data_IF_449777106376
#
_entry.id   IF_449777106376
#
_cell.length_a   1.000
_cell.length_b   1.000
_cell.length_c   1.000
_cell.angle_alpha   90.00
_cell.angle_beta   90.00
_cell.angle_gamma   90.00
#
_symmetry.space_group_name_H-M   'P 1'
#
loop_
_entity.id
_entity.type
_entity.pdbx_description
1 polymer ?
#
# COMPACT_ATOMS: atom_id res chain seq x y z
N UNK A 1 8.24 -18.60 17.63
CA UNK A 1 7.81 -17.22 17.34
C UNK A 1 6.62 -17.26 18.50
N UNK A 2 6.22 -16.50 19.88
CA UNK A 2 5.27 -16.40 20.61
C UNK A 2 5.00 -14.93 19.93
N UNK A 3 3.46 -14.81 19.67
CA UNK A 3 2.33 -13.63 19.17
C UNK A 3 1.45 -13.32 20.35
N UNK A 4 1.53 -11.80 20.89
CA UNK A 4 1.00 -11.75 21.95
C UNK A 4 -0.17 -10.41 21.36
N UNK A 5 -1.00 -10.86 20.95
CA UNK A 5 -2.87 -10.27 20.55
C UNK A 5 -3.81 -9.69 21.59
N UNK A 6 -3.26 -8.60 22.14
CA UNK A 6 -4.74 -8.62 23.15
C UNK A 6 -6.49 -8.38 22.73
N UNK A 7 -6.99 -9.35 23.54
CA UNK A 7 -8.38 -9.57 22.74
C UNK A 7 -9.20 -8.09 22.93
N UNK A 8 -9.87 -7.97 21.63
CA UNK A 8 -11.05 -7.10 21.59
C UNK A 8 -9.67 -5.58 21.69
N UNK A 9 -8.87 -5.68 20.57
CA UNK A 9 -7.66 -3.96 20.19
C UNK A 9 -8.25 -4.72 18.49
N UNK A 10 -7.61 -3.77 18.02
CA UNK A 10 -7.34 -3.48 16.44
C UNK A 10 -6.68 -4.76 16.20
N UNK A 11 -6.45 -5.19 16.53
CA UNK A 11 -5.42 -6.63 15.82
C UNK A 11 -6.54 -7.73 15.58
N UNK A 12 -7.73 -8.02 17.05
CA UNK A 12 -8.13 -9.30 17.53
C UNK A 12 -9.56 -8.62 17.51
N UNK A 13 -10.29 -7.88 17.23
CA UNK A 13 -12.07 -7.46 17.32
C UNK A 13 -12.57 -8.60 17.58
N UNK A 14 -13.53 -8.04 18.35
CA UNK A 14 -14.50 -8.85 18.49
C UNK A 14 -16.02 -8.06 18.00
N UNK A 15 -16.94 -9.65 17.06
CA UNK A 15 -17.67 -9.53 16.59
C UNK A 15 -18.83 -8.26 17.48
N UNK A 16 -19.70 -7.23 16.71
CA UNK A 16 -19.69 -7.39 15.61
C UNK A 16 -19.15 -5.71 15.36
N UNK A 17 -17.64 -5.94 15.38
CA UNK A 17 -16.75 -4.83 15.03
C UNK A 17 -16.37 -4.50 13.53
N UNK A 18 -16.40 -3.48 12.69
CA UNK A 18 -16.10 -3.74 11.63
C UNK A 18 -14.96 -3.58 11.21
N UNK A 19 -14.34 -4.93 10.51
CA UNK A 19 -12.70 -5.28 9.89
C UNK A 19 -12.68 -5.25 8.38
N UNK A 20 -13.36 -4.20 7.88
CA UNK A 20 -13.27 -3.53 6.40
C UNK A 20 -11.72 -3.04 6.18
N UNK A 21 -10.97 -3.23 4.97
CA UNK A 21 -9.86 -2.50 5.38
C UNK A 21 -8.75 -3.04 5.88
N UNK A 22 -8.65 -4.25 6.81
CA UNK A 22 -7.82 -4.92 7.44
C UNK A 22 -6.39 -4.80 6.67
N UNK A 23 -6.57 -5.57 5.52
CA UNK A 23 -5.51 -5.85 4.51
C UNK A 23 -4.71 -4.29 4.10
N UNK A 24 -5.55 -3.43 3.75
CA UNK A 24 -4.95 -2.33 3.05
C UNK A 24 -4.43 -1.45 3.82
N UNK A 25 -4.45 -1.46 4.98
CA UNK A 25 -3.93 -0.54 5.90
C UNK A 25 -3.30 -1.11 6.99
N UNK A 26 -4.29 -1.87 8.18
CA UNK A 26 -3.86 -1.84 9.20
C UNK A 26 -2.26 -3.35 9.05
N UNK A 27 -2.27 -4.25 8.38
CA UNK A 27 -1.34 -5.24 7.47
C UNK A 27 -0.24 -4.30 7.40
N UNK A 28 -0.56 -3.91 6.33
CA UNK A 28 1.06 -2.57 5.86
C UNK A 28 1.79 -1.90 6.78
N UNK A 29 0.83 -1.32 7.98
CA UNK A 29 1.90 -0.49 8.72
C UNK A 29 2.24 -1.55 9.91
N UNK A 30 1.50 -2.80 9.82
CA UNK A 30 2.34 -3.77 11.00
C UNK A 30 3.62 -4.53 10.40
N UNK A 31 3.54 -4.83 9.10
CA UNK A 31 4.73 -5.28 7.87
C UNK A 31 6.15 -4.35 8.05
N UNK A 32 5.49 -2.86 8.24
CA UNK A 32 6.39 -2.02 8.12
C UNK A 32 6.72 -1.66 9.93
N UNK A 33 6.19 -1.76 10.98
CA UNK A 33 6.46 -1.68 12.11
C UNK A 33 7.68 -3.18 12.73
N UNK A 34 7.22 -4.08 12.04
CA UNK A 34 8.20 -5.77 12.04
C UNK A 34 9.33 -5.30 11.45
N UNK A 35 9.34 -4.91 9.94
CA UNK A 35 11.23 -4.82 9.44
C UNK A 35 11.41 -3.48 10.13
N UNK A 36 11.17 -2.49 10.50
CA UNK A 36 11.41 -1.56 11.18
C UNK A 36 12.03 -1.73 12.59
N UNK A 37 11.62 -2.51 13.55
CA UNK A 37 11.80 -3.27 14.49
C UNK A 37 13.08 -4.22 14.71
N UNK A 38 13.09 -4.71 13.51
CA UNK A 38 14.45 -5.61 12.92
C UNK A 38 15.46 -5.01 12.06
N UNK A 39 15.13 -3.73 11.42
CA UNK A 39 16.31 -2.88 11.30
C UNK A 39 16.70 -3.52 9.68
N UNK A 40 15.63 -3.81 8.99
CA UNK A 40 15.90 -4.58 7.75
C UNK A 40 15.51 -3.51 6.39
N UNK A 41 14.02 -2.82 7.14
CA UNK A 41 13.58 -1.92 6.03
C UNK A 41 13.34 -0.67 7.09
N UNK A 42 14.09 0.48 6.34
CA UNK A 42 12.98 1.63 6.57
C UNK A 42 11.50 1.27 5.99
N UNK A 43 10.82 2.22 6.58
CA UNK A 43 8.85 2.39 6.27
C UNK A 43 8.58 2.62 4.89
N UNK A 44 7.79 1.84 4.32
CA UNK A 44 7.70 1.83 2.76
C UNK A 44 6.44 2.94 2.90
N UNK A 45 5.67 2.51 1.63
CA UNK A 45 4.49 3.52 1.22
C UNK A 45 3.32 3.14 2.56
N UNK A 46 3.19 2.53 3.08
CA UNK A 46 2.47 1.50 4.47
C UNK A 46 1.12 1.48 4.09
N UNK A 47 0.60 2.11 3.25
CA UNK A 47 -1.02 1.84 2.40
C UNK A 47 -0.54 0.91 1.11
N UNK A 48 -1.94 0.17 1.14
CA UNK A 48 -2.19 -0.55 -0.44
C UNK A 48 -2.36 0.58 -1.13
N UNK A 49 -3.36 1.98 -1.17
CA UNK A 49 -3.71 3.39 -1.62
C UNK A 49 -4.11 3.18 -2.36
N UNK A 50 -5.73 2.82 -1.96
CA UNK A 50 -6.71 2.21 -3.09
C UNK A 50 -6.93 3.61 -3.21
N UNK A 51 -7.48 3.07 -4.83
CA UNK A 51 -8.43 4.42 -5.59
C UNK A 51 -9.44 4.17 -6.00
N UNK A 52 -10.72 4.41 -5.20
CA UNK A 52 -11.78 4.42 -6.16
C UNK A 52 -12.72 5.50 -6.85
N UNK A 53 -13.59 5.29 -7.89
CA UNK A 53 -14.67 5.93 -7.70
C UNK A 53 -15.30 5.32 -8.38
N UNK A 54 -16.82 5.61 -8.35
CA UNK A 54 -18.26 5.24 -9.06
C UNK A 54 -19.21 5.59 -9.15
N UNK A 55 -20.74 5.44 -9.47
CA UNK A 55 -21.43 5.61 -9.31
C UNK A 55 -22.62 4.19 -9.23
N UNK A 56 -23.71 4.48 -9.83
CA UNK A 56 -25.03 3.17 -9.54
C UNK A 56 -24.40 2.44 -11.08
N UNK A 57 -24.01 3.27 -11.83
CA UNK A 57 -23.92 1.76 -12.92
C UNK A 57 -22.12 1.64 -12.97
N UNK A 58 -21.27 2.34 -12.54
CA UNK A 58 -19.76 2.16 -12.86
C UNK A 58 -19.09 2.34 -10.95
N UNK A 59 -18.62 0.90 -10.47
CA UNK A 59 -17.61 0.72 -10.11
C UNK A 59 -16.24 0.22 -10.10
N UNK A 60 -15.69 1.20 -9.55
CA UNK A 60 -13.93 1.25 -10.32
C UNK A 60 -13.26 0.79 -8.73
N UNK A 61 -11.98 0.42 -8.79
CA UNK A 61 -11.37 -0.07 -7.30
C UNK A 61 -9.59 -0.55 -8.40
N UNK A 62 -9.06 0.46 -7.71
CA UNK A 62 -7.33 0.04 -8.61
C UNK A 62 -6.03 0.28 -6.85
N UNK A 63 -5.43 -0.42 -6.75
CA UNK A 63 -3.86 -0.23 -5.47
C UNK A 63 -3.24 0.45 -6.43
N UNK A 64 -2.68 1.39 -6.47
CA UNK A 64 -1.77 2.66 -6.61
C UNK A 64 -0.45 1.99 -5.96
N UNK A 65 0.93 1.34 -7.02
CA UNK A 65 1.80 1.43 -6.30
C UNK A 65 2.70 2.91 -5.64
N UNK A 66 3.55 2.12 -4.89
CA UNK A 66 4.01 3.60 -4.25
C UNK A 66 6.10 3.28 -4.33
N UNK A 67 6.75 3.61 -3.23
CA UNK A 67 8.35 3.25 -2.84
C UNK A 67 7.98 2.38 -1.79
N UNK A 68 8.97 1.43 -1.78
CA UNK A 68 9.67 0.42 -0.61
C UNK A 68 10.68 1.45 0.29
N UNK A 69 10.39 1.36 1.11
CA UNK A 69 11.75 1.52 2.03
C UNK A 69 13.31 1.43 1.89
N UNK A 70 14.39 2.65 2.18
CA UNK A 70 15.31 1.71 1.85
C UNK A 70 15.76 0.58 2.85
N UNK A 71 16.79 0.19 2.29
CA UNK A 71 18.01 -1.13 3.68
C UNK A 71 18.68 -0.45 4.00
N UNK A 72 19.52 -1.17 4.71
CA UNK A 72 20.86 -0.66 4.95
C UNK A 72 21.97 -0.83 4.04
N UNK A 73 21.57 -1.78 2.94
CA UNK A 73 22.75 -2.06 1.76
C UNK A 73 22.27 -1.08 0.75
N UNK A 74 21.07 -0.28 0.50
CA UNK A 74 20.70 -0.51 -0.77
C UNK A 74 18.93 1.02 -0.52
N UNK A 75 18.99 1.73 -1.74
CA UNK A 75 18.13 1.97 -1.63
C UNK A 75 16.28 1.77 -2.21
N UNK A 76 15.41 2.00 -1.61
CA UNK A 76 14.12 1.87 -2.13
C UNK A 76 13.69 1.49 -3.51
N UNK A 77 13.25 0.22 -3.66
CA UNK A 77 12.25 0.51 -4.95
C UNK A 77 11.32 1.35 -5.14
N UNK A 78 11.48 2.41 -6.53
CA UNK A 78 10.04 3.11 -6.98
C UNK A 78 9.05 2.41 -7.60
N UNK A 79 7.97 2.70 -7.49
CA UNK A 79 6.90 2.34 -8.27
C UNK A 79 6.61 1.22 -8.10
N UNK A 80 6.14 0.73 -7.04
CA UNK A 80 6.15 -0.81 -7.02
C UNK A 80 4.96 -1.13 -5.66
N UNK A 81 4.38 -2.37 -5.95
CA UNK A 81 3.81 -2.93 -4.34
C UNK A 81 4.21 -3.76 -3.58
N UNK A 82 4.29 -2.74 -2.53
CA UNK A 82 4.76 -3.45 -1.60
C UNK A 82 4.25 -4.45 -0.63
N UNK A 83 5.03 -4.94 0.68
CA UNK A 83 4.81 -6.07 1.39
C UNK A 83 3.55 -7.09 0.85
N UNK A 84 2.13 -6.54 1.41
CA UNK A 84 0.88 -7.18 1.18
C UNK A 84 -0.18 -7.34 -0.01
N UNK A 85 0.33 -6.41 -1.10
CA UNK A 85 -0.29 -6.20 -2.38
C UNK A 85 0.36 -7.10 -3.47
N UNK A 86 -0.26 -7.75 -3.70
CA UNK A 86 0.56 -8.58 -5.19
C UNK A 86 -0.66 -8.67 -6.10
N UNK A 87 -0.56 -7.73 -6.82
CA UNK A 87 -1.59 -6.84 -7.88
C UNK A 87 -0.51 -6.45 -9.06
N UNK A 88 -0.81 -6.86 -10.15
CA UNK A 88 -0.23 -5.15 -11.31
C UNK A 88 -1.93 -4.56 -11.45
N UNK A 89 -0.97 -3.19 -11.41
CA UNK A 89 -1.62 -2.04 -12.00
C UNK A 89 -2.62 -2.73 -13.11
N UNK A 90 -4.00 -1.96 -13.30
CA UNK A 90 -4.49 -1.96 -14.94
C UNK A 90 -4.08 -0.68 -15.80
N UNK A 91 -3.80 -1.46 -17.02
CA UNK A 91 -3.72 -0.42 -18.23
C UNK A 91 -4.51 0.25 -18.10
N UNK A 92 -3.12 1.94 -18.70
CA UNK A 92 -4.48 2.73 -18.80
C UNK A 92 -5.19 2.41 -20.19
N UNK A 93 -4.74 2.46 -21.15
CA UNK A 93 -6.12 1.91 -22.56
C UNK A 93 -7.09 1.24 -22.03
N UNK A 94 -7.36 0.40 -20.78
CA UNK A 94 -8.28 -0.44 -20.13
C UNK A 94 -9.28 0.10 -19.19
N UNK A 95 -8.58 1.48 -18.31
CA UNK A 95 -9.34 2.00 -18.03
C UNK A 95 -10.26 2.73 -18.72
N UNK A 96 -9.28 3.38 -19.51
CA UNK A 96 -10.49 4.08 -20.11
C UNK A 96 -11.41 3.52 -21.16
N UNK A 97 -10.74 2.30 -22.02
CA UNK A 97 -12.34 1.68 -23.14
C UNK A 97 -13.34 1.26 -21.71
N UNK A 98 -12.97 0.84 -20.02
CA UNK A 98 -14.10 0.69 -19.27
C UNK A 98 -14.76 1.59 -18.90
N UNK A 99 -13.96 2.94 -19.07
CA UNK A 99 -15.14 4.04 -17.64
C UNK A 99 -15.22 5.11 -18.26
N UNK A 100 -15.80 6.19 -18.40
CA UNK A 100 -16.14 7.43 -18.47
C UNK A 100 -15.12 8.16 -17.76
N UNK A 101 -13.67 7.59 -17.68
CA UNK A 101 -12.69 8.79 -17.60
C UNK A 101 -11.50 8.99 -18.34
N UNK A 102 -10.88 10.45 -18.53
CA UNK A 102 -9.88 10.11 -19.40
C UNK A 102 -9.03 10.42 -18.24
N UNK A 103 -7.17 9.55 -18.72
CA UNK A 103 -6.22 9.87 -18.04
C UNK A 103 -5.22 10.68 -18.59
N UNK A 104 -5.05 11.28 -17.41
CA UNK A 104 -4.21 12.92 -17.89
C UNK A 104 -3.02 12.32 -17.49
N UNK A 105 -2.60 11.85 -16.31
CA UNK A 105 -0.79 11.62 -16.04
C UNK A 105 -1.13 10.41 -15.14
N UNK A 106 0.00 9.89 -16.08
CA UNK A 106 0.48 8.29 -14.90
C UNK A 106 1.90 8.23 -15.08
N UNK A 107 2.29 8.36 -13.79
CA UNK A 107 3.77 8.94 -13.94
C UNK A 107 4.25 8.47 -12.48
N UNK A 108 5.51 7.96 -12.45
CA UNK A 108 6.55 8.06 -10.99
C UNK A 108 6.64 9.58 -10.45
N UNK A 109 5.88 9.67 -9.36
CA UNK A 109 6.25 11.12 -8.54
C UNK A 109 7.82 11.19 -8.13
N UNK A 110 8.42 11.72 -8.97
CA UNK A 110 9.71 12.06 -8.99
C UNK A 110 10.10 13.00 -7.36
N UNK A 111 11.15 12.38 -7.03
CA UNK A 111 11.81 13.24 -5.46
C UNK A 111 10.95 12.81 -3.99
N UNK A 112 10.06 12.36 -4.14
CA UNK A 112 8.96 11.98 -3.29
C UNK A 112 9.25 11.00 -2.35
N UNK A 113 10.88 10.11 -2.29
CA UNK A 113 11.59 9.28 -1.49
C UNK A 113 11.97 10.03 -0.64
N UNK A 114 12.00 9.12 0.43
CA UNK A 114 12.50 9.35 2.17
C UNK A 114 14.06 9.58 2.19
N UNK A 115 14.70 11.16 2.93
CA UNK A 115 15.93 11.07 2.14
C UNK A 115 16.47 10.58 3.70
N UNK A 116 17.73 9.88 3.18
CA UNK A 116 18.48 8.89 3.85
C UNK A 116 19.93 8.81 3.38
N UNK A 117 20.68 8.00 3.88
CA UNK A 117 22.05 7.34 3.44
C UNK A 117 21.87 6.76 2.62
N UNK A 118 20.69 6.18 1.96
CA UNK A 118 20.49 5.22 0.98
C UNK A 118 18.27 6.28 0.88
N UNK A 119 18.38 6.26 -0.05
CA UNK A 119 16.91 6.73 -0.49
C UNK A 119 15.75 6.09 -0.71
N UNK A 120 14.65 6.47 0.14
CA UNK A 120 13.49 5.23 0.20
C UNK A 120 12.99 5.63 -1.64
#
# INVERSE_FOLDING_TARGET
MRLIVPEASLLNPRFPAAVVAGNVETSQQIADALYLALGELAGSQGTMNNFTFGDDEYQYYETLAGGMGASRHANGASAIQVHMTNSRLTDPEVLEARFPVLLEEFSIRRGSGGAGAHAG
#
